data_IF_872466949364
#
_entry.id   IF_872466949364
#
_cell.length_a   1.000
_cell.length_b   1.000
_cell.length_c   1.000
_cell.angle_alpha   90.00
_cell.angle_beta   90.00
_cell.angle_gamma   90.00
#
_symmetry.space_group_name_H-M   'P 1'
#
loop_
_entity.id
_entity.type
_entity.pdbx_description
1 polymer ?
#
# COMPACT_ATOMS: atom_id res chain seq x y z
N UNK A 1 -24.06 0.89 5.84
CA UNK A 1 -24.36 -0.61 5.60
C UNK A 1 -23.24 -1.12 4.35
N UNK A 2 -21.96 -1.34 4.56
CA UNK A 2 -20.30 -1.43 3.87
C UNK A 2 -21.01 -3.24 3.68
N UNK A 3 -21.39 -2.98 2.29
CA UNK A 3 -21.33 -4.80 1.95
C UNK A 3 -20.02 -5.63 1.96
N UNK A 4 -20.15 -6.16 2.90
CA UNK A 4 -18.81 -7.41 3.07
C UNK A 4 -18.63 -8.24 2.52
N UNK A 5 -19.12 -8.54 1.01
CA UNK A 5 -18.90 -9.44 0.31
C UNK A 5 -17.71 -9.65 -0.24
N UNK A 6 -16.81 -8.77 -0.61
CA UNK A 6 -15.92 -8.91 -0.91
C UNK A 6 -14.77 -8.31 -0.56
N UNK A 7 -14.37 -7.72 0.41
CA UNK A 7 -14.05 -6.84 1.93
C UNK A 7 -12.98 -7.06 2.41
N UNK A 8 -13.10 -8.67 2.74
CA UNK A 8 -11.56 -9.18 2.91
C UNK A 8 -10.76 -9.28 1.81
N UNK A 9 -11.23 -9.81 1.14
CA UNK A 9 -10.00 -10.47 0.11
C UNK A 9 -9.83 -9.26 -1.00
N UNK A 10 -10.39 -8.15 -1.06
CA UNK A 10 -10.23 -6.96 -1.59
C UNK A 10 -8.76 -6.38 -0.88
N UNK A 11 -9.25 -6.28 0.43
CA UNK A 11 -8.20 -5.82 1.70
C UNK A 11 -6.97 -6.61 1.43
N UNK A 12 -6.81 -7.87 1.15
CA UNK A 12 -5.56 -9.03 1.46
C UNK A 12 -5.01 -8.44 -0.27
N UNK A 13 -5.77 -8.17 -1.31
CA UNK A 13 -5.36 -7.91 -2.92
C UNK A 13 -4.26 -6.37 -2.26
N UNK A 14 -4.81 -5.55 -1.16
CA UNK A 14 -4.10 -3.92 -1.54
C UNK A 14 -3.07 -4.44 -0.50
N UNK A 15 -2.95 -5.03 0.38
CA UNK A 15 -1.79 -5.33 1.27
C UNK A 15 -0.76 -6.13 0.14
N UNK A 16 -0.80 -6.83 -0.42
CA UNK A 16 0.22 -7.48 -1.30
C UNK A 16 0.55 -6.88 -2.09
N UNK A 17 -0.51 -5.59 -2.80
CA UNK A 17 0.12 -4.48 -3.74
C UNK A 17 1.22 -3.64 -2.83
N UNK A 18 0.68 -3.26 -1.85
CA UNK A 18 1.61 -2.75 -0.84
C UNK A 18 2.87 -2.97 -0.41
N UNK A 19 2.82 -4.53 0.02
CA UNK A 19 4.38 -5.15 -0.20
C UNK A 19 5.06 -5.58 -1.06
N UNK A 20 4.45 -5.73 -2.15
CA UNK A 20 4.93 -5.94 -3.77
C UNK A 20 5.77 -4.44 -4.24
N UNK A 21 4.89 -3.29 -3.62
CA UNK A 21 5.23 -2.37 -4.16
C UNK A 21 6.08 -1.55 -3.59
N UNK A 22 6.72 -1.74 -2.21
CA UNK A 22 7.82 -1.98 -1.34
C UNK A 22 8.98 -2.27 -2.17
N UNK A 23 8.87 -3.71 -1.85
CA UNK A 23 10.12 -5.16 -2.67
C UNK A 23 10.76 -4.22 -3.81
N UNK A 24 9.83 -4.14 -4.84
CA UNK A 24 9.91 -3.35 -5.94
C UNK A 24 11.05 -2.11 -5.92
N UNK A 25 10.58 -1.31 -4.94
CA UNK A 25 11.18 0.10 -4.62
C UNK A 25 12.23 -0.25 -4.29
N UNK A 26 12.96 -1.83 -3.35
CA UNK A 26 14.35 -1.61 -2.95
C UNK A 26 14.21 -1.97 -1.15
N UNK A 27 12.97 -1.98 -0.93
CA UNK A 27 12.56 -1.96 0.52
C UNK A 27 12.74 -3.34 0.90
N UNK A 28 14.30 -3.46 2.07
CA UNK A 28 14.13 -4.59 2.68
C UNK A 28 13.36 -4.66 3.77
N UNK A 29 12.72 -3.67 4.74
CA UNK A 29 12.56 -3.54 5.42
C UNK A 29 10.99 -2.76 5.60
N UNK A 30 9.69 -4.08 5.59
CA UNK A 30 8.48 -3.56 4.70
C UNK A 30 8.15 -2.57 5.82
N UNK A 31 7.86 -3.21 7.27
CA UNK A 31 7.74 -2.57 8.25
C UNK A 31 8.02 -1.22 8.45
N UNK A 32 9.14 -0.54 7.97
CA UNK A 32 9.77 0.72 7.97
C UNK A 32 8.89 1.31 6.87
N UNK A 33 9.53 0.93 5.58
CA UNK A 33 8.33 0.93 4.15
C UNK A 33 7.26 1.43 4.16
N UNK A 34 6.27 0.87 4.90
CA UNK A 34 4.58 1.18 5.50
C UNK A 34 4.77 2.74 6.74
N UNK A 35 5.67 1.95 7.51
CA UNK A 35 6.09 3.58 8.48
C UNK A 35 6.41 4.60 7.77
N UNK A 36 7.31 4.90 7.09
CA UNK A 36 7.32 5.84 6.02
C UNK A 36 6.22 6.51 5.01
N UNK A 37 5.57 5.90 4.77
CA UNK A 37 4.54 5.72 4.11
C UNK A 37 3.08 6.18 5.23
N UNK A 38 3.13 5.77 5.92
CA UNK A 38 1.90 6.14 6.83
C UNK A 38 2.28 7.66 7.37
N UNK A 39 2.90 8.15 7.39
CA UNK A 39 3.68 9.38 7.71
C UNK A 39 3.08 10.58 6.69
N UNK A 40 2.90 10.16 5.54
CA UNK A 40 2.30 11.20 4.31
C UNK A 40 1.57 10.41 3.18
N UNK A 41 0.16 10.33 3.26
CA UNK A 41 -0.50 9.53 2.34
C UNK A 41 -0.34 9.95 0.76
N UNK A 42 0.37 11.16 0.87
CA UNK A 42 1.05 11.77 -0.89
C UNK A 42 2.34 10.79 -1.19
N UNK A 43 2.79 10.15 -0.57
CA UNK A 43 3.82 9.27 -0.51
C UNK A 43 3.44 7.92 -1.36
N UNK A 44 2.65 7.13 -1.16
CA UNK A 44 2.04 6.35 -1.93
C UNK A 44 1.32 6.25 -3.32
N UNK A 45 1.02 7.74 -3.09
CA UNK A 45 0.18 8.52 -4.56
C UNK A 45 1.19 8.54 -5.32
N UNK A 46 2.20 8.89 -4.69
CA UNK A 46 3.60 9.67 -5.61
C UNK A 46 4.20 8.10 -5.90
N UNK A 47 4.44 7.02 -5.39
CA UNK A 47 5.13 5.85 -5.80
C UNK A 47 3.98 4.90 -6.47
N UNK A 48 2.78 5.06 -6.59
CA UNK A 48 1.63 4.35 -7.61
C UNK A 48 2.04 5.36 -8.92
N UNK A 49 2.52 6.37 -9.21
CA UNK A 49 2.82 7.47 -10.49
C UNK A 49 1.20 7.94 -10.04
N UNK A 50 0.59 8.45 -9.95
CA UNK A 50 -0.65 9.19 -9.22
C UNK A 50 -0.22 10.66 -9.17
N UNK A 51 -0.51 11.61 -10.34
CA UNK A 51 0.15 13.08 -9.99
C UNK A 51 -0.85 13.79 -9.15
N UNK A 52 -0.60 14.02 -7.91
CA UNK A 52 -1.65 14.63 -6.74
C UNK A 52 -1.54 16.22 -7.48
#
# INVERSE_FOLDING_TARGET
RVRTGTAPRAMASFRNLAISTLRHHGWTNIAKGLRHMARNPLRPLALLGIPT
#
